data_IF_225046540630
#
_entry.id   IF_225046540630
#
_cell.length_a   1.000
_cell.length_b   1.000
_cell.length_c   1.000
_cell.angle_alpha   90.00
_cell.angle_beta   90.00
_cell.angle_gamma   90.00
#
_symmetry.space_group_name_H-M   'P 1'
#
loop_
_entity.id
_entity.type
_entity.pdbx_description
1 polymer ?
#
# COMPACT_ATOMS: atom_id res chain seq x y z
N UNK A 1 78.72 16.46 13.83
CA UNK A 1 76.96 17.40 14.68
C UNK A 1 77.14 18.48 13.19
N UNK A 2 75.87 18.66 12.66
CA UNK A 2 74.82 17.83 12.66
C UNK A 2 74.44 18.68 11.33
N UNK A 3 74.07 17.89 10.46
CA UNK A 3 73.36 18.39 9.41
C UNK A 3 71.49 18.32 8.84
N UNK A 4 71.12 19.80 9.14
CA UNK A 4 69.36 19.95 8.82
C UNK A 4 69.00 19.53 8.11
N UNK A 5 68.51 18.56 7.45
CA UNK A 5 66.93 18.04 6.89
C UNK A 5 65.68 18.95 6.41
N UNK A 6 65.62 19.81 5.72
CA UNK A 6 64.60 20.57 5.82
C UNK A 6 63.24 19.50 4.97
N UNK A 7 62.74 18.81 5.51
CA UNK A 7 61.53 18.35 4.96
C UNK A 7 60.77 19.40 4.41
N UNK A 8 59.91 19.57 3.14
CA UNK A 8 58.75 20.18 2.89
C UNK A 8 57.97 19.24 2.73
N UNK A 9 56.83 19.88 3.65
CA UNK A 9 55.71 18.56 3.53
C UNK A 9 54.93 19.01 2.91
N UNK A 10 54.82 18.92 1.27
CA UNK A 10 53.91 19.33 0.79
C UNK A 10 52.33 18.36 0.95
N UNK A 11 51.35 19.47 1.96
CA UNK A 11 50.33 18.77 2.11
C UNK A 11 49.41 19.01 0.78
N UNK A 12 49.34 17.54 -0.31
CA UNK A 12 48.20 17.92 -1.08
C UNK A 12 46.91 18.08 -0.71
N UNK A 13 46.18 19.09 -1.05
CA UNK A 13 44.75 19.08 -0.88
C UNK A 13 43.74 18.49 -1.80
N UNK A 14 43.46 17.03 -1.34
CA UNK A 14 42.03 16.73 -1.92
C UNK A 14 40.87 17.92 -1.85
N UNK A 15 40.88 18.49 -2.86
CA UNK A 15 39.80 19.29 -3.48
C UNK A 15 38.85 18.07 -3.81
N UNK A 16 37.83 17.12 -3.41
CA UNK A 16 37.44 16.24 -4.28
C UNK A 16 36.32 17.16 -5.09
N UNK A 17 36.32 17.39 -5.94
CA UNK A 17 35.54 17.56 -7.42
C UNK A 17 34.01 16.83 -7.02
N UNK A 18 32.92 17.61 -6.47
CA UNK A 18 31.58 17.11 -5.94
C UNK A 18 30.95 16.96 -7.80
N UNK A 19 30.90 16.11 -7.85
CA UNK A 19 30.21 16.02 -9.48
C UNK A 19 28.08 16.19 -9.05
N UNK A 20 27.83 17.05 -10.46
CA UNK A 20 25.83 17.05 -10.19
C UNK A 20 25.58 16.33 -9.59
N UNK A 21 24.60 16.33 -8.44
CA UNK A 21 23.36 15.63 -7.61
C UNK A 21 24.18 14.93 -6.70
N UNK A 22 25.52 14.78 -6.29
CA UNK A 22 25.95 14.30 -5.28
C UNK A 22 25.71 14.76 -3.62
N UNK A 23 25.06 15.81 -3.90
CA UNK A 23 24.13 16.23 -2.61
C UNK A 23 22.72 15.54 -2.15
N UNK A 24 22.16 15.04 -3.57
CA UNK A 24 21.01 13.95 -3.42
C UNK A 24 21.01 12.65 -2.63
N UNK A 25 22.26 12.23 -3.20
CA UNK A 25 22.55 11.12 -2.14
C UNK A 25 22.06 10.28 -1.25
N UNK A 26 22.19 11.19 -0.49
CA UNK A 26 21.68 10.84 1.06
C UNK A 26 20.33 10.77 1.24
N UNK A 27 19.78 11.25 0.81
CA UNK A 27 18.11 11.54 0.42
C UNK A 27 17.51 9.81 -0.48
N UNK A 28 17.96 9.80 -1.53
CA UNK A 28 17.57 8.99 -2.57
C UNK A 28 18.00 7.78 -2.31
N UNK A 29 19.23 7.45 -0.84
CA UNK A 29 19.64 6.13 -0.32
C UNK A 29 18.15 6.25 0.54
N UNK A 30 17.80 7.33 1.48
CA UNK A 30 16.60 7.05 2.94
C UNK A 30 15.70 6.61 2.36
N UNK A 31 15.29 7.07 0.49
CA UNK A 31 13.69 6.88 0.16
C UNK A 31 13.91 5.24 -0.34
N UNK A 32 15.13 4.49 -0.43
CA UNK A 32 15.32 3.28 -1.38
C UNK A 32 14.97 2.82 -0.10
N UNK A 33 15.21 3.02 0.94
CA UNK A 33 15.25 2.03 2.54
C UNK A 33 14.02 1.67 2.74
N UNK A 34 13.34 3.66 2.66
CA UNK A 34 11.81 3.52 2.56
C UNK A 34 10.96 3.21 2.15
N UNK A 35 11.55 2.72 1.11
CA UNK A 35 10.75 1.70 -0.21
C UNK A 35 10.85 0.40 0.18
N UNK A 36 11.94 -0.20 0.64
CA UNK A 36 12.21 -1.52 0.84
C UNK A 36 11.57 -1.87 2.29
N UNK A 37 11.08 -1.32 2.91
CA UNK A 37 10.58 -1.31 4.25
C UNK A 37 9.07 -1.27 4.06
N UNK A 38 8.48 -0.42 2.90
CA UNK A 38 7.37 -0.23 2.48
C UNK A 38 7.04 -2.02 1.85
N UNK A 39 8.06 -1.85 0.93
CA UNK A 39 7.72 -3.73 0.24
C UNK A 39 8.14 -4.76 1.58
N UNK A 40 8.66 -4.76 1.96
CA UNK A 40 8.04 -5.34 3.40
C UNK A 40 6.89 -5.94 3.76
N UNK A 41 6.47 -4.95 4.34
CA UNK A 41 5.13 -4.96 4.48
C UNK A 41 3.91 -5.38 3.96
N UNK A 42 4.06 -5.10 2.62
CA UNK A 42 3.34 -5.51 1.51
C UNK A 42 3.58 -6.97 1.09
N UNK A 43 4.73 -7.21 1.06
CA UNK A 43 5.14 -8.60 1.64
C UNK A 43 4.40 -9.58 2.26
N UNK A 44 4.14 -9.03 3.31
CA UNK A 44 3.44 -9.58 5.10
C UNK A 44 1.99 -10.27 4.45
N UNK A 45 1.55 -8.95 3.81
CA UNK A 45 -0.03 -9.30 3.12
C UNK A 45 -0.24 -10.21 2.11
N UNK A 46 -0.68 -11.91 2.37
CA UNK A 46 -1.46 -12.18 1.45
C UNK A 46 -3.09 -12.07 0.79
N UNK A 47 -2.11 -11.61 -0.50
CA UNK A 47 -3.32 -11.30 -1.60
C UNK A 47 -4.59 -11.82 -1.35
N UNK A 48 -4.33 -13.80 -1.24
CA UNK A 48 -5.39 -14.76 -1.10
C UNK A 48 -6.11 -14.68 -0.52
N UNK A 49 -5.60 -14.20 1.02
CA UNK A 49 -6.89 -14.31 2.31
C UNK A 49 -7.33 -12.72 2.22
N UNK A 50 -6.84 -11.99 1.45
CA UNK A 50 -7.84 -10.49 1.29
C UNK A 50 -8.67 -10.63 0.34
N UNK A 51 -8.51 -11.60 -0.85
CA UNK A 51 -9.49 -11.98 -1.82
C UNK A 51 -10.26 -12.67 -1.52
N UNK A 52 -9.86 -13.90 -0.57
CA UNK A 52 -11.25 -14.69 0.07
C UNK A 52 -12.36 -14.39 1.41
N UNK A 53 -11.33 -13.23 1.48
CA UNK A 53 -12.06 -12.09 3.18
C UNK A 53 -13.10 -11.66 1.85
N UNK A 54 -13.06 -10.91 1.11
CA UNK A 54 -14.22 -10.13 -0.14
C UNK A 54 -15.23 -10.64 -0.94
N UNK A 55 -14.74 -12.36 -1.05
CA UNK A 55 -15.47 -13.27 -1.40
C UNK A 55 -16.27 -13.61 -0.61
N UNK A 56 -16.43 -13.98 0.61
CA UNK A 56 -16.82 -14.11 1.98
C UNK A 56 -18.46 -13.11 2.17
N UNK A 57 -17.49 -12.02 1.94
CA UNK A 57 -18.34 -10.81 2.48
C UNK A 57 -19.01 -10.67 1.05
N UNK A 58 -18.75 -10.82 -0.13
CA UNK A 58 -19.64 -10.71 -1.03
C UNK A 58 -21.08 -12.00 -0.99
N UNK A 59 -20.34 -13.36 -0.80
CA UNK A 59 -21.80 -13.93 -0.28
C UNK A 59 -22.45 -13.78 0.52
N UNK A 60 -22.32 -13.40 1.83
CA UNK A 60 -23.35 -12.82 2.64
C UNK A 60 -24.07 -10.99 2.09
N UNK A 61 -23.68 -10.60 1.79
CA UNK A 61 -24.46 -9.49 0.68
C UNK A 61 -25.52 -9.89 -0.17
N UNK A 62 -25.39 -11.27 -0.82
CA UNK A 62 -26.13 -11.90 -1.65
C UNK A 62 -27.25 -12.17 -0.90
N UNK A 63 -27.01 -12.98 0.23
CA UNK A 63 -27.71 -13.54 0.96
C UNK A 63 -28.64 -12.43 1.79
N UNK A 64 -28.73 -11.55 2.45
CA UNK A 64 -28.78 -10.18 2.95
C UNK A 64 -29.48 -9.35 1.77
N UNK A 65 -28.90 -9.12 0.76
CA UNK A 65 -29.59 -8.07 -0.23
C UNK A 65 -31.10 -8.97 -0.55
N UNK A 66 -31.70 -10.43 -0.81
CA UNK A 66 -32.60 -10.88 -1.08
C UNK A 66 -33.66 -10.82 0.20
N UNK A 67 -32.93 -11.07 1.53
CA UNK A 67 -33.56 -11.44 2.64
C UNK A 67 -34.27 -9.48 3.10
N UNK A 68 -33.17 -8.69 3.13
CA UNK A 68 -33.85 -7.51 3.24
C UNK A 68 -34.80 -6.54 2.43
N UNK A 69 -34.82 -6.93 1.08
CA UNK A 69 -35.87 -6.67 -0.02
C UNK A 69 -37.04 -7.50 0.76
N UNK A 70 -37.81 -8.13 1.38
CA UNK A 70 -38.82 -8.80 1.83
C UNK A 70 -39.31 -8.29 2.87
N UNK A 71 -40.63 -7.75 2.78
CA UNK A 71 -41.06 -6.96 3.14
C UNK A 71 -41.96 -7.68 5.01
N UNK A 72 -41.87 -8.98 4.59
CA UNK A 72 -42.40 -9.66 5.67
C UNK A 72 -41.38 -10.26 6.86
N UNK A 73 -40.15 -10.09 6.42
CA UNK A 73 -39.43 -9.60 7.78
C UNK A 73 -39.24 -8.75 8.28
N UNK A 74 -38.63 -8.71 9.68
CA UNK A 74 -38.89 -7.64 10.77
C UNK A 74 -37.13 -7.53 10.97
N UNK A 75 -36.29 -6.77 11.12
CA UNK A 75 -34.87 -6.75 11.59
C UNK A 75 -35.33 -5.82 13.13
N UNK A 76 -34.20 -6.00 13.86
CA UNK A 76 -34.17 -5.18 15.10
C UNK A 76 -32.99 -4.22 14.50
N UNK A 77 -32.94 -3.30 15.90
CA UNK A 77 -31.78 -2.21 15.26
C UNK A 77 -30.50 -2.65 15.73
N UNK A 78 -30.05 -3.80 16.31
CA UNK A 78 -28.88 -4.33 16.77
C UNK A 78 -28.46 -5.57 15.15
N UNK A 79 -29.58 -5.94 14.54
CA UNK A 79 -29.01 -6.80 13.42
C UNK A 79 -28.85 -5.47 12.20
N UNK A 80 -29.56 -4.22 11.77
CA UNK A 80 -29.16 -2.98 11.23
C UNK A 80 -27.72 -3.14 11.61
N UNK A 81 -27.77 -2.76 12.76
CA UNK A 81 -25.63 -2.51 12.79
C UNK A 81 -25.06 -3.40 12.52
N UNK A 82 -25.24 -4.75 12.27
CA UNK A 82 -24.39 -5.98 11.86
C UNK A 82 -24.13 -6.03 10.50
N UNK A 83 -25.28 -5.62 9.89
CA UNK A 83 -25.69 -5.21 8.56
C UNK A 83 -24.52 -4.09 8.02
N UNK A 84 -24.64 -3.01 9.02
CA UNK A 84 -24.29 -1.82 8.70
C UNK A 84 -22.44 -2.29 9.19
N UNK A 85 -21.89 -2.64 9.88
CA UNK A 85 -20.88 -3.20 10.42
C UNK A 85 -20.47 -3.93 8.88
N UNK A 86 -20.99 -5.46 8.27
CA UNK A 86 -20.41 -5.88 6.81
C UNK A 86 -20.57 -4.28 6.10
N UNK A 87 -21.11 -3.59 5.52
CA UNK A 87 -20.87 -2.93 4.63
C UNK A 87 -19.50 -2.06 4.75
N UNK A 88 -19.10 -1.83 6.06
CA UNK A 88 -18.05 -1.23 6.05
C UNK A 88 -16.80 -1.92 5.96
N UNK A 89 -16.99 -3.14 6.26
CA UNK A 89 -16.11 -4.48 5.88
C UNK A 89 -16.01 -4.16 4.35
N UNK A 90 -17.25 -4.21 3.35
CA UNK A 90 -16.84 -4.39 2.11
C UNK A 90 -16.23 -2.92 1.85
N UNK A 91 -17.07 -2.17 2.23
CA UNK A 91 -16.02 -0.50 1.98
C UNK A 91 -14.58 -0.77 2.27
N UNK A 92 -13.85 -1.34 2.85
CA UNK A 92 -12.76 -1.31 3.45
C UNK A 92 -11.78 -2.59 2.47
N UNK A 93 -12.44 -3.62 2.03
CA UNK A 93 -11.50 -4.23 1.52
C UNK A 93 -12.01 -4.29 -0.25
N UNK A 94 -12.67 -3.15 -0.68
CA UNK A 94 -13.34 -2.96 -1.77
C UNK A 94 -12.36 -3.14 -3.25
N UNK A 95 -11.17 -2.83 -2.77
CA UNK A 95 -10.30 -2.87 -3.90
C UNK A 95 -8.87 -3.53 -3.67
N UNK A 96 -8.97 -4.51 -2.25
CA UNK A 96 -7.95 -4.85 -1.46
C UNK A 96 -6.90 -5.11 -2.25
N UNK A 97 -6.92 -6.87 -2.82
CA UNK A 97 -6.25 -7.51 -3.84
C UNK A 97 -5.37 -6.39 -4.93
N UNK A 98 -6.08 -5.79 -5.60
CA UNK A 98 -5.80 -4.83 -7.14
C UNK A 98 -5.07 -3.90 -6.17
N UNK A 99 -5.23 -3.62 -5.20
CA UNK A 99 -4.21 -2.03 -4.12
C UNK A 99 -3.25 -2.80 -4.06
N UNK A 100 -3.07 -4.09 -3.83
CA UNK A 100 -1.85 -4.85 -3.03
C UNK A 100 -0.82 -5.32 -4.36
N UNK A 101 -0.86 -6.19 -5.20
CA UNK A 101 -0.57 -6.09 -6.50
C UNK A 101 -0.14 -4.90 -7.42
N UNK A 102 -0.75 -3.70 -7.11
CA UNK A 102 -0.36 -2.85 -7.90
C UNK A 102 0.80 -1.63 -7.21
N UNK A 103 0.83 -1.55 -5.61
CA UNK A 103 1.49 -1.12 -4.70
C UNK A 103 2.98 -2.06 -5.44
N UNK A 104 2.63 -3.28 -5.12
CA UNK A 104 3.98 -3.78 -5.23
C UNK A 104 5.12 -4.10 -6.61
N UNK A 105 4.11 -3.39 -7.81
CA UNK A 105 4.76 -3.34 -8.88
C UNK A 105 5.18 -2.06 -9.17
N UNK A 106 4.41 -0.77 -8.33
CA UNK A 106 5.38 0.58 -8.06
C UNK A 106 5.83 0.48 -7.49
N UNK A 107 6.25 -0.29 -6.36
CA UNK A 107 7.59 0.18 -5.45
C UNK A 107 8.86 -0.94 -6.38
N UNK A 108 8.74 -1.75 -6.70
CA UNK A 108 9.67 -2.31 -7.70
C UNK A 108 9.95 -1.05 -8.32
N UNK A 109 8.75 -0.27 -9.49
CA UNK A 109 9.58 0.68 -10.28
C UNK A 109 10.45 1.87 -9.64
N UNK A 110 9.90 2.17 -8.35
CA UNK A 110 10.21 3.18 -7.80
C UNK A 110 11.95 2.74 -7.17
N UNK A 111 11.89 1.69 -6.62
CA UNK A 111 13.52 1.02 -6.23
C UNK A 111 14.47 1.15 -7.71
N UNK A 112 13.74 0.56 -8.74
CA UNK A 112 14.94 0.70 -10.06
C UNK A 112 14.66 2.26 -10.54
N UNK A 113 13.70 3.55 -10.03
CA UNK A 113 14.29 4.64 -10.71
C UNK A 113 15.76 5.15 -9.65
N UNK A 114 15.06 5.09 -8.40
CA UNK A 114 16.28 5.30 -7.59
C UNK A 114 17.71 5.00 -7.87
N UNK A 115 17.52 3.58 -7.89
CA UNK A 115 19.36 3.12 -8.24
C UNK A 115 19.76 3.92 -9.19
N UNK A 116 18.58 3.88 -10.91
CA UNK A 116 19.16 4.12 -11.80
C UNK A 116 19.64 5.64 -11.71
N UNK A 117 18.79 6.74 -10.75
CA UNK A 117 18.59 8.02 -10.42
C UNK A 117 20.42 8.12 -10.08
N UNK A 118 20.89 7.31 -8.84
CA UNK A 118 22.33 7.30 -8.15
C UNK A 118 22.86 6.35 -8.68
N UNK A 119 23.07 5.63 -9.62
CA UNK A 119 23.72 5.38 -10.64
C UNK A 119 23.91 6.27 -11.52
N UNK A 120 23.51 7.18 -12.29
CA UNK A 120 23.61 8.15 -12.73
C UNK A 120 24.52 9.44 -12.24
N UNK A 121 24.07 9.49 -11.02
CA UNK A 121 25.16 10.63 -10.16
C UNK A 121 26.39 9.90 -10.27
N UNK A 122 26.50 8.93 -9.59
CA UNK A 122 27.95 8.56 -9.33
C UNK A 122 28.98 7.91 -10.57
N UNK A 123 28.28 7.91 -11.87
CA UNK A 123 28.99 7.68 -12.66
C UNK A 123 29.32 8.76 -13.70
N UNK A 124 28.66 10.02 -13.20
CA UNK A 124 28.79 11.39 -13.58
C UNK A 124 28.16 11.35 -15.31
N UNK A 125 27.17 11.40 -15.01
CA UNK A 125 26.33 10.75 -16.21
C UNK A 125 26.69 12.21 -17.22
N UNK A 126 26.95 12.57 -18.28
CA UNK A 126 26.77 14.08 -18.86
C UNK A 126 25.38 13.89 -19.73
N UNK A 127 24.81 13.24 -19.74
CA UNK A 127 23.39 13.25 -20.86
C UNK A 127 22.16 12.47 -20.28
N UNK A 128 21.30 12.32 -20.57
CA UNK A 128 20.40 11.75 -20.76
C UNK A 128 19.88 10.89 -22.02
N UNK A 129 19.24 10.04 -21.90
CA UNK A 129 18.92 9.05 -23.22
C UNK A 129 18.49 9.78 -24.53
N UNK A 130 17.91 11.19 -23.98
CA UNK A 130 17.32 12.01 -25.13
C UNK A 130 18.35 13.66 -25.78
N UNK A 131 19.59 12.55 -25.16
CA UNK A 131 20.58 13.60 -25.24
C UNK A 131 20.47 15.28 -24.67
N UNK A 132 19.67 15.24 -23.46
CA UNK A 132 19.52 16.35 -22.57
C UNK A 132 20.86 16.60 -21.15
N UNK A 133 21.54 17.82 -21.36
CA UNK A 133 22.98 17.80 -20.53
C UNK A 133 21.89 17.47 -19.26
N UNK A 134 22.47 16.61 -18.05
CA UNK A 134 22.70 16.27 -17.10
C UNK A 134 23.39 16.98 -15.88
N UNK A 135 23.53 18.52 -15.94
CA UNK A 135 24.07 19.17 -14.69
C UNK A 135 22.69 19.55 -13.47
N UNK A 136 23.09 19.97 -12.51
CA UNK A 136 23.02 20.14 -11.28
C UNK A 136 21.57 20.38 -11.52
N UNK A 137 21.14 21.34 -12.13
CA UNK A 137 19.39 21.69 -12.31
C UNK A 137 18.27 20.61 -12.92
N UNK A 138 19.80 19.35 -13.84
CA UNK A 138 18.83 18.28 -14.48
C UNK A 138 18.70 17.46 -12.95
N UNK A 139 19.36 17.08 -11.88
CA UNK A 139 19.70 16.19 -10.96
C UNK A 139 18.57 16.41 -9.68
N UNK A 140 18.61 17.93 -9.20
CA UNK A 140 17.55 18.26 -8.67
C UNK A 140 16.37 17.93 -8.99
N UNK A 141 15.76 18.11 -10.20
CA UNK A 141 14.72 17.94 -10.78
C UNK A 141 14.41 16.53 -10.60
N UNK A 142 15.54 15.96 -10.94
CA UNK A 142 14.82 14.34 -11.19
C UNK A 142 14.54 13.90 -9.89
N UNK A 143 15.26 14.38 -8.72
CA UNK A 143 15.72 13.69 -7.07
C UNK A 143 14.55 14.35 -6.98
N UNK A 144 13.93 15.78 -6.91
CA UNK A 144 12.74 16.15 -6.34
C UNK A 144 11.43 14.97 -7.07
N UNK A 145 11.72 14.84 -7.70
CA UNK A 145 10.36 13.83 -8.82
C UNK A 145 10.27 12.34 -8.10
N UNK A 146 11.55 11.34 -7.75
CA UNK A 146 11.66 10.25 -7.34
C UNK A 146 11.54 10.02 -5.67
N UNK A 147 12.04 11.14 -5.24
CA UNK A 147 11.48 11.75 -3.74
C UNK A 147 10.20 11.56 -3.55
N UNK A 148 9.68 12.31 -4.31
CA UNK A 148 7.94 12.72 -3.86
C UNK A 148 7.39 11.34 -4.37
N UNK A 149 7.40 10.70 -5.61
CA UNK A 149 7.48 9.18 -5.89
C UNK A 149 6.96 8.76 -4.70
N UNK A 150 8.59 8.10 -4.32
CA UNK A 150 8.69 7.60 -3.07
C UNK A 150 7.74 7.81 -1.73
N UNK A 151 7.94 8.77 -1.65
CA UNK A 151 6.52 9.55 -0.31
C UNK A 151 5.23 9.06 -0.86
N UNK A 152 4.97 9.28 -1.96
CA UNK A 152 3.02 8.86 -2.12
C UNK A 152 3.00 7.75 -2.34
N UNK A 153 4.06 6.51 -2.83
CA UNK A 153 3.83 5.44 -2.90
C UNK A 153 3.38 4.79 -0.96
N UNK A 154 4.74 5.03 -0.35
CA UNK A 154 4.85 4.98 0.84
C UNK A 154 3.60 5.58 1.95
N UNK A 155 2.72 6.64 1.88
CA UNK A 155 1.60 7.17 1.95
C UNK A 155 0.36 5.77 1.67
N UNK A 156 0.38 5.50 0.37
CA UNK A 156 -1.06 4.54 -0.26
C UNK A 156 -0.63 3.78 0.31
N UNK A 157 0.71 2.58 0.83
CA UNK A 157 0.94 1.74 1.70
C UNK A 157 0.80 1.66 2.98
N UNK A 158 0.79 3.32 3.63
CA UNK A 158 0.13 2.66 4.95
C UNK A 158 -1.18 3.09 5.29
N UNK A 159 -1.66 3.38 4.40
CA UNK A 159 -3.59 3.48 3.83
C UNK A 159 -3.72 2.07 3.70
N UNK A 160 -3.12 1.43 2.91
CA UNK A 160 -3.72 0.34 2.22
C UNK A 160 -3.59 -0.58 3.24
N UNK A 161 -2.48 -0.64 4.17
CA UNK A 161 -2.53 -1.57 5.41
C UNK A 161 -3.67 -1.51 6.22
N UNK A 162 -3.57 -0.05 6.39
CA UNK A 162 -4.89 0.24 7.63
C UNK A 162 -6.53 -0.01 7.31
N UNK A 163 -6.79 -0.17 5.64
CA UNK A 163 -8.32 -0.37 5.32
C UNK A 163 -7.96 -1.99 5.28
N UNK A 164 -7.19 -3.03 5.25
CA UNK A 164 -6.88 -4.32 5.06
C UNK A 164 -6.97 -4.74 6.28
N UNK A 165 -6.20 -4.24 7.31
CA UNK A 165 -6.36 -5.00 8.45
C UNK A 165 -7.83 -4.26 9.36
N UNK A 166 -8.60 -3.48 9.15
CA UNK A 166 -9.69 -2.99 9.42
C UNK A 166 -10.73 -3.88 8.99
N UNK A 167 -10.94 -3.95 7.80
CA UNK A 167 -11.28 -4.60 6.66
C UNK A 167 -11.80 -6.43 7.06
N UNK A 168 -10.47 -6.96 7.39
CA UNK A 168 -10.29 -8.30 8.20
C UNK A 168 -10.56 -8.38 9.61
N UNK A 169 -10.13 -7.45 10.62
CA UNK A 169 -10.51 -7.52 11.41
C UNK A 169 -11.94 -7.65 11.77
N UNK A 170 -12.93 -6.45 11.39
CA UNK A 170 -13.99 -6.38 11.99
C UNK A 170 -14.63 -7.38 11.06
N UNK A 171 -14.20 -8.21 9.32
CA UNK A 171 -15.04 -8.98 9.31
C UNK A 171 -14.22 -10.14 10.31
N UNK A 172 -13.98 -10.49 10.44
CA UNK A 172 -13.47 -11.48 11.74
C UNK A 172 -14.05 -11.83 12.75
N UNK A 173 -14.20 -10.85 14.34
CA UNK A 173 -15.26 -10.17 14.95
C UNK A 173 -16.65 -10.46 14.41
N UNK A 174 -17.57 -10.09 13.40
CA UNK A 174 -18.60 -10.56 13.43
C UNK A 174 -18.86 -11.40 12.20
N UNK A 175 -18.08 -12.18 12.30
CA UNK A 175 -18.69 -13.77 11.23
C UNK A 175 -19.69 -14.16 11.92
N UNK A 176 -19.55 -15.02 12.75
CA UNK A 176 -20.53 -15.71 13.93
C UNK A 176 -21.69 -14.95 13.35
N UNK A 177 -21.83 -13.42 14.31
CA UNK A 177 -22.71 -13.01 14.29
C UNK A 177 -24.00 -12.87 12.98
N UNK A 178 -22.76 -12.30 11.55
CA UNK A 178 -23.93 -12.22 10.60
C UNK A 178 -24.27 -13.82 10.33
N UNK A 179 -23.78 -14.87 10.25
CA UNK A 179 -24.05 -15.79 9.87
C UNK A 179 -25.15 -16.34 10.21
N UNK A 180 -25.22 -16.37 11.44
CA UNK A 180 -26.53 -16.68 12.48
C UNK A 180 -27.43 -15.61 12.44
N UNK A 181 -27.91 -14.50 12.13
CA UNK A 181 -28.64 -13.38 11.78
C UNK A 181 -28.85 -14.32 10.46
N UNK A 182 -28.46 -13.81 9.27
CA UNK A 182 -28.80 -14.63 7.72
C UNK A 182 -29.89 -16.27 8.14
N UNK A 183 -29.31 -16.87 9.12
CA UNK A 183 -29.76 -18.22 9.36
C UNK A 183 -31.20 -17.72 10.06
N UNK A 184 -31.43 -17.36 10.97
CA UNK A 184 -32.12 -16.71 11.46
C UNK A 184 -33.96 -16.06 11.02
N UNK A 185 -32.84 -15.63 10.01
CA UNK A 185 -34.01 -14.69 8.88
C UNK A 185 -34.56 -15.73 7.90
N UNK A 186 -33.49 -16.36 7.13
CA UNK A 186 -33.65 -17.23 6.51
C UNK A 186 -35.29 -18.52 6.95
N UNK A 187 -35.04 -18.65 8.26
CA UNK A 187 -35.65 -19.46 8.68
C UNK A 187 -37.13 -19.00 9.26
N UNK A 188 -36.81 -17.88 9.65
CA UNK A 188 -38.46 -16.89 9.78
C UNK A 188 -39.32 -16.64 8.27
N UNK A 189 -38.39 -16.44 7.04
CA UNK A 189 -38.68 -16.73 5.85
C UNK A 189 -39.31 -18.20 5.80
N UNK A 190 -39.36 -19.10 5.66
CA UNK A 190 -39.18 -19.94 5.64
C UNK A 190 -40.67 -20.72 6.25
N UNK A 191 -40.66 -19.95 7.10
CA UNK A 191 -42.15 -20.03 8.70
C UNK A 191 -43.51 -19.20 7.59
N UNK A 192 -42.90 -18.30 7.09
CA UNK A 192 -43.68 -17.33 6.81
C UNK A 192 -44.59 -17.87 5.10
N UNK A 193 -43.83 -18.22 4.36
CA UNK A 193 -44.33 -19.02 2.89
C UNK A 193 -44.96 -20.33 3.69
N UNK A 194 -44.55 -21.31 4.36
CA UNK A 194 -45.34 -22.21 5.06
C UNK A 194 -46.89 -22.10 5.42
N UNK A 195 -47.29 -20.89 6.13
CA UNK A 195 -48.08 -20.34 6.70
C UNK A 195 -49.07 -19.58 5.29
N UNK A 196 -48.88 -19.27 4.46
CA UNK A 196 -49.44 -18.70 3.43
C UNK A 196 -50.18 -19.70 2.50
N UNK A 197 -49.32 -20.73 2.33
CA UNK A 197 -49.21 -22.20 1.75
C UNK A 197 -50.64 -23.09 2.57
N UNK A 198 -50.67 -23.21 3.55
CA UNK A 198 -51.50 -23.28 4.09
C UNK A 198 -52.63 -23.02 4.90
N UNK A 199 -53.30 -22.19 4.37
CA UNK A 199 -54.45 -21.20 4.57
C UNK A 199 -55.41 -21.32 3.50
#
# INVERSE_FOLDING_TARGET
>A
MTKQVLFLLVTAAFFSCSQPGDTHLGDLRSAERDVNAGMSILSAWNVDSVAAARERVAMRFQDLDWLVADSTLVYTVEDGQLIGNWARVKRFLKDGPTRLTTLDKQGKLCLSQLDNLMQAIRGGATEDANGTPMDEAYFDKQAARELKAAEQWGLAVAETERLISLGIELEAATRASIDSLIRVKRAEWAATLSNENGS
#
